data_IF_316815370189
#
_entry.id   IF_316815370189
#
_cell.length_a   1.000
_cell.length_b   1.000
_cell.length_c   1.000
_cell.angle_alpha   90.00
_cell.angle_beta   90.00
_cell.angle_gamma   90.00
#
_symmetry.space_group_name_H-M   'P 1'
#
loop_
_entity.id
_entity.type
_entity.pdbx_description
1 polymer ?
#
# COMPACT_ATOMS: atom_id res chain seq x y z
N UNK A 1 -68.23 8.05 -16.46
CA UNK A 1 -67.35 8.42 -15.79
C UNK A 1 -66.43 9.50 -16.28
N UNK A 2 -66.64 10.46 -16.19
CA UNK A 2 -66.05 11.71 -16.74
C UNK A 2 -64.06 11.76 -16.88
N UNK A 3 -63.43 11.51 -17.71
CA UNK A 3 -62.35 11.46 -18.02
C UNK A 3 -61.12 12.32 -17.18
N UNK A 4 -61.77 13.39 -16.58
CA UNK A 4 -61.38 14.15 -16.13
C UNK A 4 -61.02 14.29 -14.37
N UNK A 5 -62.41 13.12 -14.12
CA UNK A 5 -62.66 12.33 -12.70
C UNK A 5 -61.15 11.48 -12.43
N UNK A 6 -61.18 11.37 -13.61
CA UNK A 6 -59.96 9.99 -13.52
C UNK A 6 -58.47 10.38 -13.55
N UNK A 7 -58.27 11.55 -14.26
CA UNK A 7 -57.28 12.32 -14.07
C UNK A 7 -57.26 13.22 -13.01
N UNK A 8 -57.79 13.54 -12.20
CA UNK A 8 -57.73 14.37 -11.02
C UNK A 8 -57.67 13.44 -9.89
N UNK A 9 -58.15 11.51 -9.65
CA UNK A 9 -57.62 11.05 -8.58
C UNK A 9 -56.40 10.77 -8.93
N UNK A 10 -55.69 10.37 -10.55
CA UNK A 10 -54.78 10.02 -10.67
C UNK A 10 -53.51 10.83 -9.93
N UNK A 11 -53.94 12.14 -9.89
CA UNK A 11 -52.75 13.38 -9.94
C UNK A 11 -53.10 13.30 -8.37
N UNK A 12 -54.09 13.32 -7.64
CA UNK A 12 -54.06 13.41 -6.19
C UNK A 12 -53.23 11.93 -5.50
N UNK A 13 -53.84 10.81 -6.18
CA UNK A 13 -52.85 9.47 -5.70
C UNK A 13 -51.27 10.10 -5.88
N UNK A 14 -51.25 10.04 -6.93
CA UNK A 14 -49.64 10.68 -7.30
C UNK A 14 -48.45 11.57 -6.72
N UNK A 15 -49.41 12.95 -6.07
CA UNK A 15 -49.43 13.53 -5.36
C UNK A 15 -49.32 12.96 -3.39
N UNK A 16 -50.00 11.97 -3.27
CA UNK A 16 -50.24 11.42 -1.93
C UNK A 16 -48.84 10.75 -1.99
N UNK A 17 -48.77 9.83 -2.81
CA UNK A 17 -47.16 8.70 -3.35
C UNK A 17 -46.18 9.81 -3.21
N UNK A 18 -46.34 11.00 -3.46
CA UNK A 18 -44.73 12.12 -3.60
C UNK A 18 -44.74 12.00 -2.26
N UNK A 19 -45.71 12.77 -1.33
CA UNK A 19 -45.65 12.82 -0.17
C UNK A 19 -45.08 11.78 1.02
N UNK A 20 -45.97 10.86 0.99
CA UNK A 20 -45.35 9.56 1.63
C UNK A 20 -44.02 9.13 1.31
N UNK A 21 -43.30 9.09 0.19
CA UNK A 21 -41.79 8.46 -0.07
C UNK A 21 -41.19 9.63 -0.03
N UNK A 22 -41.01 11.07 -0.22
CA UNK A 22 -40.21 12.13 0.24
C UNK A 22 -40.40 12.17 1.96
N UNK A 23 -41.46 12.31 2.56
CA UNK A 23 -41.30 12.87 3.74
C UNK A 23 -42.22 11.63 4.72
N UNK A 24 -42.27 10.81 4.40
CA UNK A 24 -42.21 9.31 5.38
C UNK A 24 -41.31 8.46 5.54
N UNK A 25 -41.07 7.97 4.03
CA UNK A 25 -40.34 6.81 3.79
C UNK A 25 -38.69 7.08 3.65
N UNK A 26 -38.40 8.10 3.02
CA UNK A 26 -36.94 8.32 2.86
C UNK A 26 -36.14 8.70 4.13
N UNK A 27 -36.77 9.39 5.27
CA UNK A 27 -35.90 9.82 6.49
C UNK A 27 -35.90 8.51 7.55
N UNK A 28 -36.68 7.42 6.64
CA UNK A 28 -36.80 6.41 7.82
C UNK A 28 -35.83 5.14 6.86
N UNK A 29 -35.55 5.28 6.14
CA UNK A 29 -34.48 4.28 5.14
C UNK A 29 -33.10 3.76 6.21
N UNK A 30 -32.87 2.53 6.33
CA UNK A 30 -31.47 2.27 6.95
C UNK A 30 -30.41 1.69 5.70
N UNK A 31 -29.70 2.12 5.55
CA UNK A 31 -28.62 1.64 5.17
C UNK A 31 -27.06 1.49 5.92
N UNK A 32 -26.85 0.22 5.38
CA UNK A 32 -25.26 -0.45 6.51
C UNK A 32 -24.66 -0.68 4.87
N UNK A 33 -23.36 -0.54 5.01
CA UNK A 33 -22.08 -0.60 4.37
C UNK A 33 -21.18 -1.71 5.09
N UNK A 34 -20.54 -2.81 4.66
CA UNK A 34 -19.51 -3.38 5.69
C UNK A 34 -18.47 -4.24 4.59
N UNK A 35 -17.50 -4.12 4.74
CA UNK A 35 -16.31 -4.40 4.16
C UNK A 35 -16.01 -5.82 4.59
N UNK A 36 -15.73 -6.91 4.31
CA UNK A 36 -15.29 -8.01 4.46
C UNK A 36 -14.05 -8.37 5.21
N UNK A 37 -12.78 -7.27 4.74
CA UNK A 37 -11.79 -6.88 5.43
C UNK A 37 -11.51 -5.86 5.37
N UNK A 38 -10.56 -5.13 6.42
CA UNK A 38 -10.21 -3.60 5.66
C UNK A 38 -9.50 -3.33 5.79
N UNK A 39 -7.97 -4.50 5.48
CA UNK A 39 -7.19 -4.59 4.59
C UNK A 39 -6.90 -6.10 4.17
N UNK A 40 -6.20 -5.66 2.60
CA UNK A 40 -5.61 -6.33 2.36
C UNK A 40 -4.80 -6.07 1.17
N UNK A 41 -4.04 -7.12 0.47
CA UNK A 41 -2.94 -6.74 -0.87
C UNK A 41 -3.33 -6.35 -1.84
N UNK A 42 -2.81 -5.44 -3.05
CA UNK A 42 -2.58 -5.12 -4.22
C UNK A 42 -3.05 -6.23 -5.26
N UNK A 43 -3.92 -6.40 -5.84
CA UNK A 43 -4.52 -7.71 -6.67
C UNK A 43 -5.28 -8.90 -6.00
N UNK A 44 -5.58 -8.71 -4.80
CA UNK A 44 -6.81 -9.42 -3.98
C UNK A 44 -8.34 -8.97 -4.39
N UNK A 45 -9.26 -9.44 -3.94
CA UNK A 45 -10.82 -9.26 -3.86
C UNK A 45 -11.17 -9.02 -2.35
N UNK A 46 -12.22 -8.41 -2.49
CA UNK A 46 -12.75 -8.02 -1.26
C UNK A 46 -14.22 -7.97 -1.12
N UNK A 47 -14.82 -8.59 -0.05
CA UNK A 47 -16.40 -8.13 -1.01
C UNK A 47 -17.32 -7.22 0.26
N UNK A 48 -17.78 -6.01 -0.62
CA UNK A 48 -18.47 -5.24 -0.70
C UNK A 48 -19.74 -5.60 -0.24
N UNK A 49 -20.38 -5.47 1.08
CA UNK A 49 -21.74 -5.75 1.40
C UNK A 49 -22.52 -4.39 1.68
N UNK A 50 -23.63 -4.05 1.09
CA UNK A 50 -24.64 -2.94 1.07
C UNK A 50 -25.80 -4.27 1.69
N UNK A 51 -26.72 -3.20 2.36
CA UNK A 51 -27.46 -3.93 3.43
C UNK A 51 -28.97 -2.65 3.15
N UNK A 52 -29.50 -2.37 2.79
CA UNK A 52 -30.72 -1.46 2.82
C UNK A 52 -32.33 -2.11 2.97
N UNK A 53 -32.64 -1.33 4.02
CA UNK A 53 -33.72 -1.72 4.82
C UNK A 53 -34.81 -0.54 4.92
N UNK A 54 -35.98 -0.79 4.23
CA UNK A 54 -37.44 0.42 4.26
C UNK A 54 -38.37 -0.11 5.65
N UNK A 55 -37.90 0.18 6.65
CA UNK A 55 -38.98 -0.13 7.83
C UNK A 55 -40.07 0.29 7.48
N UNK A 56 -40.51 1.27 6.51
CA UNK A 56 -41.79 1.63 6.63
C UNK A 56 -42.98 1.17 5.67
N UNK A 57 -44.47 1.26 5.44
CA UNK A 57 -45.04 0.56 5.29
C UNK A 57 -45.59 1.24 3.46
N UNK A 58 -44.29 2.28 3.16
CA UNK A 58 -44.35 2.97 1.96
C UNK A 58 -43.95 2.47 0.69
N UNK A 59 -44.55 1.84 -0.03
CA UNK A 59 -43.62 1.19 -1.25
C UNK A 59 -42.95 2.31 -2.23
N UNK A 60 -41.36 2.42 -2.27
CA UNK A 60 -40.35 3.05 -2.98
C UNK A 60 -39.94 2.63 -4.52
N UNK A 61 -40.75 2.97 -5.12
CA UNK A 61 -40.57 3.12 -6.49
C UNK A 61 -39.27 2.87 -7.23
N UNK A 62 -38.10 3.67 -6.79
CA UNK A 62 -37.26 3.24 -7.41
C UNK A 62 -36.15 4.35 -6.23
N UNK A 63 -35.18 4.01 -5.52
CA UNK A 63 -34.27 4.47 -4.62
C UNK A 63 -32.82 4.42 -5.31
N UNK A 64 -32.15 5.43 -5.58
CA UNK A 64 -30.74 5.47 -5.96
C UNK A 64 -29.83 5.63 -5.06
N UNK A 65 -28.53 4.62 -5.14
CA UNK A 65 -27.40 4.89 -4.00
C UNK A 65 -26.55 5.15 -4.59
N UNK A 66 -26.29 6.29 -5.14
CA UNK A 66 -24.50 6.98 -5.44
C UNK A 66 -23.57 6.88 -4.12
N UNK A 67 -22.67 6.46 -4.77
CA UNK A 67 -21.03 6.15 -4.00
C UNK A 67 -19.77 6.70 -4.59
N UNK A 68 -19.15 7.57 -4.44
CA UNK A 68 -18.13 8.04 -4.61
C UNK A 68 -16.85 7.21 -4.00
N UNK A 69 -16.57 6.64 -5.26
CA UNK A 69 -15.60 5.56 -5.06
C UNK A 69 -14.23 5.27 -6.06
N UNK A 70 -13.22 4.97 -5.21
CA UNK A 70 -12.03 5.37 -6.28
C UNK A 70 -11.61 4.48 -7.66
N UNK A 71 -11.36 4.75 -8.75
CA UNK A 71 -11.61 3.79 -9.56
C UNK A 71 -10.37 2.88 -9.71
N UNK A 72 -9.67 2.75 -8.29
CA UNK A 72 -8.76 1.66 -8.24
C UNK A 72 -9.46 0.25 -7.29
N UNK A 73 -10.58 1.04 -6.94
CA UNK A 73 -11.46 -0.30 -6.65
C UNK A 73 -12.45 -0.85 -7.41
N UNK A 74 -12.15 -2.05 -8.70
CA UNK A 74 -12.71 -1.86 -10.01
C UNK A 74 -13.55 -3.37 -9.07
N UNK A 75 -15.14 -2.91 -9.24
CA UNK A 75 -16.01 -4.17 -9.24
C UNK A 75 -16.21 -4.73 -10.50
N UNK A 76 -16.48 -6.16 -10.34
CA UNK A 76 -16.58 -7.22 -10.87
C UNK A 76 -18.13 -6.59 -11.88
N UNK A 77 -18.27 -7.06 -12.99
CA UNK A 77 -19.15 -6.85 -13.93
C UNK A 77 -20.74 -7.55 -13.09
N UNK A 78 -21.33 -6.84 -13.10
CA UNK A 78 -23.26 -7.22 -12.87
C UNK A 78 -24.14 -5.74 -13.53
N UNK A 79 -25.18 -6.71 -14.02
CA UNK A 79 -25.79 -6.05 -14.98
C UNK A 79 -27.14 -5.02 -14.34
N UNK A 80 -26.22 -4.03 -13.28
CA UNK A 80 -27.02 -3.32 -12.82
C UNK A 80 -25.87 -1.99 -11.88
N UNK A 81 -24.75 -2.38 -12.47
CA UNK A 81 -23.78 -1.04 -12.23
C UNK A 81 -23.33 0.06 -13.67
N UNK A 82 -24.02 1.18 -13.24
CA UNK A 82 -23.87 2.22 -14.31
C UNK A 82 -22.35 2.54 -14.60
N UNK A 83 -20.97 2.45 -14.59
CA UNK A 83 -20.31 3.21 -13.84
C UNK A 83 -19.88 4.21 -15.12
N UNK A 84 -20.70 5.18 -15.08
CA UNK A 84 -21.00 6.52 -15.61
C UNK A 84 -19.44 7.36 -15.05
N UNK A 85 -18.50 7.67 -15.90
CA UNK A 85 -16.94 8.79 -15.34
C UNK A 85 -16.79 8.56 -14.17
N UNK A 86 -15.42 7.86 -14.17
CA UNK A 86 -14.88 7.27 -13.61
C UNK A 86 -14.55 7.23 -11.95
N UNK A 87 -15.69 7.57 -11.23
CA UNK A 87 -16.08 8.08 -9.70
C UNK A 87 -16.79 7.49 -9.20
N UNK A 88 -17.69 7.34 -9.83
CA UNK A 88 -19.52 6.73 -9.21
C UNK A 88 -19.89 5.37 -9.00
N UNK A 89 -19.90 5.01 -8.19
CA UNK A 89 -21.12 3.62 -7.84
C UNK A 89 -22.64 3.78 -7.83
N UNK A 90 -23.15 4.14 -8.79
CA UNK A 90 -24.56 4.11 -9.24
C UNK A 90 -25.33 2.98 -9.13
N UNK A 91 -25.89 2.54 -8.02
CA UNK A 91 -27.33 1.44 -7.89
C UNK A 91 -28.67 1.80 -7.54
N UNK A 92 -29.52 1.30 -8.33
CA UNK A 92 -30.85 1.29 -8.33
C UNK A 92 -31.63 0.10 -7.75
N UNK A 93 -32.40 0.44 -6.95
CA UNK A 93 -33.24 -0.38 -5.90
C UNK A 93 -34.91 0.21 -6.16
N UNK A 94 -35.60 -0.82 -6.09
CA UNK A 94 -37.33 -0.98 -5.65
C UNK A 94 -37.11 -1.48 -4.16
N UNK A 95 -37.74 -0.93 -3.59
CA UNK A 95 -38.20 -1.46 -1.97
C UNK A 95 -39.38 -1.76 -1.71
N UNK A 96 -40.37 -2.76 -1.47
CA UNK A 96 -41.38 -2.92 -1.11
C UNK A 96 -41.96 -2.57 0.46
N UNK A 97 -43.05 -2.39 1.31
CA UNK A 97 -43.25 -1.93 2.44
C UNK A 97 -42.15 -3.11 3.18
N UNK A 98 -41.70 -2.61 4.45
CA UNK A 98 -40.49 -3.23 5.17
C UNK A 98 -39.73 -4.25 4.43
N UNK A 99 -39.32 -4.67 3.45
CA UNK A 99 -38.27 -4.83 2.76
C UNK A 99 -36.85 -4.95 2.79
N UNK A 100 -36.04 -5.87 3.02
CA UNK A 100 -34.63 -5.75 2.89
C UNK A 100 -33.83 -6.63 1.77
N UNK A 101 -33.13 -5.78 1.20
CA UNK A 101 -31.77 -6.26 0.17
C UNK A 101 -30.89 -5.92 1.06
N UNK A 102 -29.94 -6.98 0.56
CA UNK A 102 -29.06 -7.34 0.61
C UNK A 102 -28.15 -7.84 -0.77
N UNK A 103 -27.45 -6.54 -0.80
CA UNK A 103 -26.03 -6.64 -2.33
C UNK A 103 -24.49 -7.57 -1.65
N UNK A 104 -24.02 -8.09 -2.54
CA UNK A 104 -22.65 -8.54 -2.38
C UNK A 104 -21.83 -7.76 -3.69
N UNK A 105 -20.78 -6.96 -3.35
CA UNK A 105 -20.19 -6.68 -3.97
C UNK A 105 -19.01 -7.21 -4.37
N UNK A 106 -18.08 -7.81 -5.34
CA UNK A 106 -16.65 -8.15 -5.89
C UNK A 106 -15.91 -7.36 -5.98
N UNK A 107 -14.57 -6.82 -5.23
CA UNK A 107 -14.01 -5.52 -5.69
C UNK A 107 -12.66 -6.02 -5.69
N UNK A 108 -12.35 -6.03 -7.07
CA UNK A 108 -10.57 -6.22 -6.99
C UNK A 108 -10.00 -5.04 -6.07
N UNK A 109 -8.76 -5.03 -6.13
CA UNK A 109 -7.83 -4.39 -5.35
C UNK A 109 -6.53 -3.99 -6.32
N UNK A 110 -6.92 -2.84 -7.35
CA UNK A 110 -5.84 -2.70 -8.64
C UNK A 110 -4.68 -1.51 -7.64
N UNK A 111 -4.86 -1.12 -7.21
CA UNK A 111 -3.53 0.10 -6.87
C UNK A 111 -3.73 -0.19 -4.68
N UNK A 112 -2.50 0.32 -4.44
CA UNK A 112 -2.49 0.51 -2.82
C UNK A 112 -2.89 1.97 -2.77
N UNK A 113 -3.50 2.04 -1.35
CA UNK A 113 -3.78 2.98 -0.63
C UNK A 113 -4.25 3.02 0.31
N UNK A 114 -4.98 4.27 0.81
CA UNK A 114 -6.05 4.25 1.77
C UNK A 114 -7.57 4.78 1.31
N UNK A 115 -8.54 3.62 1.35
CA UNK A 115 -9.72 4.31 0.19
C UNK A 115 -11.09 4.26 1.08
N UNK A 116 -11.43 5.62 1.27
CA UNK A 116 -12.89 5.57 1.73
C UNK A 116 -13.85 5.04 1.24
N UNK A 117 -14.70 4.28 1.20
CA UNK A 117 -15.93 3.71 0.70
C UNK A 117 -17.27 4.18 1.44
N UNK A 118 -17.25 5.01 2.95
CA UNK A 118 -18.03 5.09 3.22
C UNK A 118 -19.26 6.45 3.07
N UNK A 119 -19.19 7.07 2.15
CA UNK A 119 -19.65 8.00 1.54
C UNK A 119 -20.58 7.18 0.47
N UNK A 120 -21.98 8.07 0.98
CA UNK A 120 -23.62 7.15 0.45
C UNK A 120 -24.36 8.64 0.38
N UNK A 121 -25.20 9.15 -0.89
CA UNK A 121 -25.96 9.92 -1.45
C UNK A 121 -27.22 8.85 -1.74
N UNK A 122 -28.88 8.66 -0.82
CA UNK A 122 -29.50 8.09 -0.89
C UNK A 122 -30.54 8.90 -2.10
N UNK A 123 -30.76 8.70 -3.18
CA UNK A 123 -31.95 9.17 -3.73
C UNK A 123 -33.15 8.61 -3.83
N UNK A 124 -33.87 9.24 -4.03
CA UNK A 124 -35.44 8.43 -3.73
C UNK A 124 -36.43 9.12 -4.51
N UNK A 125 -36.79 9.11 -5.11
CA UNK A 125 -38.04 10.12 -6.15
C UNK A 125 -40.15 9.04 -6.30
N UNK A 126 -40.68 10.07 -6.97
CA UNK A 126 -41.99 8.96 -7.10
C UNK A 126 -41.86 8.15 -8.49
N UNK A 127 -43.00 8.16 -9.08
CA UNK A 127 -43.07 6.96 -10.31
C UNK A 127 -43.07 7.63 -11.48
N UNK A 128 -43.43 9.23 -11.57
CA UNK A 128 -43.19 9.48 -12.41
C UNK A 128 -42.34 10.59 -12.72
N UNK A 129 -41.42 10.33 -12.10
CA UNK A 129 -39.46 11.06 -11.50
C UNK A 129 -40.00 12.60 -11.25
N UNK A 130 -40.84 12.99 -11.34
CA UNK A 130 -41.42 14.65 -11.47
C UNK A 130 -40.83 14.96 -10.19
N UNK A 131 -40.52 14.41 -9.09
CA UNK A 131 -39.49 15.32 -7.67
C UNK A 131 -38.58 14.45 -7.52
N UNK A 132 -37.62 14.36 -6.87
CA UNK A 132 -36.48 13.30 -5.91
C UNK A 132 -36.04 14.24 -4.88
N UNK A 133 -35.67 13.60 -3.92
CA UNK A 133 -35.31 14.11 -2.33
C UNK A 133 -34.09 13.36 -2.24
N UNK A 134 -32.92 13.89 -1.79
CA UNK A 134 -31.75 13.26 -1.61
C UNK A 134 -31.21 13.07 0.05
N UNK A 135 -30.44 12.35 0.71
CA UNK A 135 -30.28 12.09 1.70
C UNK A 135 -28.38 11.57 1.77
N UNK A 136 -27.25 12.53 2.25
CA UNK A 136 -26.49 12.01 2.67
C UNK A 136 -25.94 11.10 3.69
N UNK A 137 -25.25 9.96 3.54
CA UNK A 137 -25.02 9.35 4.88
C UNK A 137 -23.13 9.41 4.67
N UNK A 138 -22.56 9.11 6.29
CA UNK A 138 -21.23 8.69 5.88
C UNK A 138 -21.38 7.27 6.84
N UNK A 139 -20.54 6.53 6.57
CA UNK A 139 -19.82 5.49 7.45
C UNK A 139 -18.59 5.28 7.35
N UNK A 140 -18.11 4.66 8.52
CA UNK A 140 -16.63 4.50 9.08
C UNK A 140 -16.25 2.93 8.11
N UNK A 141 -16.06 3.60 6.92
CA UNK A 141 -15.74 2.40 5.87
C UNK A 141 -14.57 2.49 5.10
N UNK A 142 -13.71 2.23 5.57
CA UNK A 142 -12.29 2.58 4.93
C UNK A 142 -11.53 1.12 4.67
N UNK A 143 -10.77 1.02 3.73
CA UNK A 143 -9.81 -0.19 3.05
C UNK A 143 -8.51 0.30 2.80
N UNK A 144 -7.59 -0.47 3.15
CA UNK A 144 -6.24 -0.34 3.32
C UNK A 144 -5.42 -1.06 2.62
N UNK A 145 -5.00 -0.73 1.43
CA UNK A 145 -4.34 -1.70 0.29
C UNK A 145 -3.18 -1.60 0.33
N UNK A 146 -2.34 -2.51 0.80
CA UNK A 146 -1.13 -2.86 0.90
C UNK A 146 -0.08 -3.00 -0.66
N UNK A 147 1.02 -2.60 -0.46
CA UNK A 147 1.72 -2.79 -2.08
C UNK A 147 1.82 -4.14 -2.27
N UNK A 148 1.95 -4.62 -3.67
CA UNK A 148 1.59 -5.73 -3.94
C UNK A 148 3.53 -6.18 -4.02
N UNK A 149 3.73 -7.62 -3.26
CA UNK A 149 4.70 -8.08 -3.00
C UNK A 149 5.55 -8.71 -4.24
N UNK A 150 7.01 -8.28 -4.51
CA UNK A 150 7.42 -9.23 -5.49
C UNK A 150 7.52 -10.96 -5.42
N UNK A 151 7.01 -11.14 -5.94
CA UNK A 151 8.19 -12.90 -6.75
C UNK A 151 9.66 -12.55 -6.15
N UNK A 152 10.39 -14.64 -5.80
CA UNK A 152 11.76 -14.41 -5.56
C UNK A 152 12.25 -13.60 -7.42
N UNK A 153 11.87 -14.37 -8.17
CA UNK A 153 12.23 -14.47 -10.01
C UNK A 153 12.02 -12.94 -10.28
N UNK A 154 11.40 -11.81 -9.44
CA UNK A 154 10.95 -10.60 -10.26
C UNK A 154 12.05 -9.59 -9.14
N UNK A 155 12.17 -9.96 -8.06
CA UNK A 155 13.14 -9.84 -7.39
C UNK A 155 14.66 -9.79 -7.72
N UNK A 156 15.04 -11.24 -8.18
CA UNK A 156 15.88 -11.18 -8.64
C UNK A 156 16.59 -9.88 -10.12
N UNK A 157 15.45 -10.21 -11.17
CA UNK A 157 14.73 -9.46 -12.05
C UNK A 157 15.83 -8.21 -12.15
N UNK A 158 15.25 -7.32 -11.07
CA UNK A 158 15.06 -6.09 -11.03
C UNK A 158 16.91 -5.28 -10.18
N UNK A 159 17.19 -6.88 -9.38
CA UNK A 159 18.76 -6.53 -8.56
C UNK A 159 19.49 -8.00 -9.32
N UNK A 160 20.35 -7.87 -10.36
CA UNK A 160 20.27 -9.16 -10.92
C UNK A 160 22.02 -8.97 -10.45
N UNK A 161 22.53 -8.53 -9.48
CA UNK A 161 24.10 -8.86 -9.17
C UNK A 161 23.27 -8.90 -7.62
N UNK A 162 22.23 -8.72 -7.22
CA UNK A 162 21.95 -8.81 -5.89
C UNK A 162 21.44 -10.37 -5.74
N UNK A 163 22.63 -11.58 -5.59
CA UNK A 163 22.58 -12.80 -4.77
C UNK A 163 21.53 -12.22 -3.53
N UNK A 164 20.34 -12.18 -3.11
CA UNK A 164 19.63 -12.33 -2.37
C UNK A 164 19.72 -11.17 -1.49
N UNK A 165 18.48 -10.10 -1.20
CA UNK A 165 18.88 -9.23 -0.04
C UNK A 165 19.25 -9.46 0.94
N UNK A 166 19.16 -10.61 1.58
CA UNK A 166 19.79 -11.22 2.54
C UNK A 166 21.70 -11.43 2.21
N UNK A 167 21.92 -11.86 0.79
CA UNK A 167 23.07 -12.08 0.54
C UNK A 167 24.06 -10.39 0.14
N UNK A 168 23.36 -10.03 -0.21
CA UNK A 168 24.03 -7.54 0.00
C UNK A 168 24.16 -7.83 1.05
N UNK A 169 22.87 -8.13 2.58
CA UNK A 169 23.43 -8.14 3.90
C UNK A 169 24.64 -9.09 4.39
N UNK A 170 24.83 -10.19 3.74
CA UNK A 170 26.07 -11.17 3.99
C UNK A 170 27.55 -10.79 3.55
N UNK A 171 27.11 -9.92 2.17
CA UNK A 171 28.29 -9.60 1.83
C UNK A 171 29.31 -8.43 2.41
N UNK A 172 28.60 -7.19 3.10
CA UNK A 172 28.87 -6.14 3.95
C UNK A 172 29.63 -6.95 5.09
N UNK A 173 29.36 -8.41 5.65
CA UNK A 173 30.22 -8.91 6.62
C UNK A 173 31.55 -8.35 6.87
N UNK A 174 32.16 -7.11 7.40
CA UNK A 174 33.77 -7.14 7.17
C UNK A 174 34.24 -7.45 8.63
N UNK A 175 33.38 -7.37 9.71
CA UNK A 175 33.79 -8.17 11.06
C UNK A 175 33.44 -8.85 11.28
N UNK A 176 34.29 -10.04 11.74
CA UNK A 176 33.86 -11.21 12.27
C UNK A 176 33.73 -11.34 13.89
N UNK A 177 32.46 -11.79 14.39
CA UNK A 177 32.22 -11.36 16.09
C UNK A 177 33.09 -12.88 16.82
N UNK A 178 34.26 -12.28 17.21
CA UNK A 178 35.42 -13.56 17.91
C UNK A 178 34.76 -14.49 19.20
N UNK A 179 32.86 -14.11 19.56
CA UNK A 179 32.63 -15.06 20.30
C UNK A 179 32.08 -15.86 19.97
N UNK A 180 31.41 -15.87 18.29
CA UNK A 180 30.60 -17.02 17.96
C UNK A 180 31.00 -17.48 17.10
N UNK A 181 32.10 -19.31 17.51
CA UNK A 181 32.70 -19.85 16.40
C UNK A 181 31.42 -20.38 15.38
N UNK A 182 31.18 -20.27 14.31
CA UNK A 182 30.28 -21.43 13.81
C UNK A 182 31.39 -23.17 13.19
N UNK A 183 32.28 -22.75 13.34
CA UNK A 183 33.40 -24.03 12.43
C UNK A 183 34.28 -23.86 13.10
N UNK A 184 35.36 -25.20 12.41
CA UNK A 184 36.84 -24.82 12.09
C UNK A 184 37.27 -25.42 11.13
N UNK A 185 38.47 -24.89 10.27
CA UNK A 185 38.91 -24.99 9.45
C UNK A 185 40.56 -25.61 9.39
N UNK A 186 41.30 -26.03 8.88
CA UNK A 186 42.79 -26.09 8.40
C UNK A 186 43.19 -24.32 8.59
N UNK A 187 44.43 -24.17 9.01
CA UNK A 187 45.17 -22.84 9.25
C UNK A 187 45.32 -22.23 8.26
N UNK A 188 45.29 -21.32 7.16
CA UNK A 188 46.35 -20.72 6.17
C UNK A 188 46.65 -19.75 6.63
N UNK A 189 47.97 -19.60 5.80
CA UNK A 189 48.90 -18.17 5.68
C UNK A 189 48.36 -16.93 5.66
N UNK A 190 47.95 -15.88 6.72
CA UNK A 190 47.17 -14.83 6.94
C UNK A 190 46.13 -14.93 7.66
N UNK A 191 46.09 -16.05 8.76
CA UNK A 191 45.10 -16.63 9.85
C UNK A 191 45.88 -15.77 11.06
N UNK A 192 44.95 -15.27 12.04
CA UNK A 192 45.37 -14.71 12.88
C UNK A 192 45.81 -16.05 14.36
N UNK A 193 46.82 -15.97 14.80
CA UNK A 193 47.29 -16.75 15.96
C UNK A 193 46.69 -16.79 16.73
N UNK A 194 45.56 -16.13 17.28
CA UNK A 194 44.62 -16.24 18.49
C UNK A 194 43.34 -17.02 18.78
N UNK A 195 43.64 -17.56 17.38
CA UNK A 195 42.22 -17.58 16.87
C UNK A 195 42.11 -19.85 17.02
N UNK A 196 43.56 -19.74 16.56
CA UNK A 196 44.17 -21.73 16.73
C UNK A 196 42.98 -22.25 17.95
N UNK A 197 42.53 -23.40 17.39
CA UNK A 197 41.78 -24.25 17.87
C UNK A 197 42.61 -25.25 18.29
N UNK A 198 43.53 -25.56 19.87
CA UNK A 198 44.65 -25.93 20.05
C UNK A 198 44.50 -27.52 20.29
N UNK A 199 42.97 -28.01 20.81
CA UNK A 199 42.38 -28.93 21.26
C UNK A 199 42.06 -29.75 19.76
N UNK A 200 42.14 -29.18 19.09
CA UNK A 200 41.51 -29.76 17.61
C UNK A 200 42.64 -29.78 16.60
N UNK A 201 43.79 -29.23 16.79
CA UNK A 201 45.22 -28.92 16.08
C UNK A 201 46.15 -30.51 17.09
N UNK A 202 45.48 -30.44 18.71
CA UNK A 202 45.90 -31.74 18.81
C UNK A 202 45.81 -33.21 18.73
N UNK A 203 44.49 -33.34 18.13
CA UNK A 203 43.56 -34.20 17.55
C UNK A 203 44.33 -34.79 16.11
N UNK A 204 44.40 -33.80 15.42
CA UNK A 204 44.32 -34.23 14.06
C UNK A 204 45.55 -33.86 13.34
N UNK A 205 46.81 -33.60 14.20
CA UNK A 205 48.25 -33.49 13.86
C UNK A 205 48.66 -32.11 12.63
N UNK A 206 47.61 -31.23 12.62
CA UNK A 206 47.33 -30.29 11.65
C UNK A 206 46.43 -28.92 12.37
N UNK A 207 47.49 -27.54 11.83
CA UNK A 207 47.12 -26.48 12.78
C UNK A 207 45.27 -26.29 12.20
N UNK A 208 44.61 -26.28 13.26
CA UNK A 208 42.91 -26.22 12.96
C UNK A 208 42.88 -24.40 13.30
N UNK A 209 41.99 -23.33 12.40
CA UNK A 209 41.66 -22.37 13.22
C UNK A 209 40.21 -21.93 13.64
N UNK A 210 39.48 -21.97 14.43
CA UNK A 210 38.25 -21.40 14.50
C UNK A 210 37.72 -20.34 13.43
N UNK A 211 36.46 -20.77 12.99
CA UNK A 211 35.78 -19.63 11.56
C UNK A 211 34.99 -19.52 12.68
N UNK A 212 34.54 -18.01 13.07
CA UNK A 212 33.79 -16.90 13.28
C UNK A 212 33.05 -16.56 12.32
N UNK A 213 31.65 -17.20 12.88
CA UNK A 213 30.74 -15.96 12.35
C UNK A 213 30.08 -14.90 12.65
N UNK A 214 29.22 -14.20 12.56
CA UNK A 214 29.16 -12.68 12.36
C UNK A 214 27.96 -12.19 12.59
N UNK A 215 27.98 -11.71 14.12
CA UNK A 215 27.40 -11.18 14.89
C UNK A 215 26.63 -9.55 14.43
N UNK A 216 26.22 -9.30 13.24
CA UNK A 216 25.60 -8.16 13.04
C UNK A 216 24.58 -7.55 12.66
N UNK A 217 23.69 -7.25 13.83
CA UNK A 217 22.12 -7.16 13.93
C UNK A 217 22.72 -6.12 12.30
N UNK A 218 21.72 -6.42 11.46
CA UNK A 218 22.18 -5.77 10.24
C UNK A 218 20.75 -5.27 10.43
N UNK A 219 20.69 -4.27 9.82
CA UNK A 219 19.73 -2.98 10.03
C UNK A 219 19.16 -2.16 8.51
N UNK A 220 18.81 -3.07 7.50
CA UNK A 220 18.44 -2.21 6.03
C UNK A 220 17.58 -0.80 6.24
N UNK A 221 17.87 0.40 5.52
CA UNK A 221 16.98 1.09 5.39
C UNK A 221 17.00 0.99 3.69
N UNK A 222 15.95 1.21 3.34
CA UNK A 222 14.88 0.78 1.98
C UNK A 222 14.84 2.66 1.56
N UNK A 223 15.56 3.57 1.63
CA UNK A 223 15.38 4.96 0.64
C UNK A 223 14.75 4.98 -0.59
N UNK A 224 13.55 5.22 -0.74
CA UNK A 224 13.04 5.87 -1.82
C UNK A 224 13.03 6.78 -2.13
N UNK A 225 13.31 7.19 -3.82
CA UNK A 225 13.48 8.41 -4.07
C UNK A 225 11.80 8.48 -5.32
N UNK A 226 11.20 9.99 -4.78
CA UNK A 226 9.72 9.71 -5.37
C UNK A 226 10.63 11.00 -6.52
N UNK A 227 11.67 11.42 -7.18
CA UNK A 227 11.75 12.23 -7.88
C UNK A 227 12.28 11.56 -9.56
N UNK A 228 11.58 11.51 -10.60
CA UNK A 228 12.23 10.66 -11.68
C UNK A 228 12.80 11.63 -12.48
N UNK A 229 13.75 12.50 -12.13
CA UNK A 229 14.95 13.82 -12.97
C UNK A 229 15.33 14.30 -11.61
N UNK A 230 16.24 14.90 -11.83
CA UNK A 230 16.98 15.65 -10.38
C UNK A 230 16.13 16.80 -9.95
N UNK A 231 15.82 17.82 -11.20
CA UNK A 231 15.21 18.61 -10.87
C UNK A 231 13.75 19.12 -11.33
N UNK A 232 13.23 17.45 -11.36
CA UNK A 232 11.62 17.55 -11.13
C UNK A 232 11.32 17.82 -9.84
N UNK A 233 10.27 19.15 -10.38
CA UNK A 233 9.48 19.62 -9.01
C UNK A 233 7.93 19.40 -9.41
N UNK A 234 6.75 19.02 -8.94
CA UNK A 234 5.49 19.20 -9.31
C UNK A 234 4.79 17.84 -9.41
N UNK A 235 3.64 17.93 -9.95
CA UNK A 235 2.69 16.76 -9.55
C UNK A 235 3.79 15.42 -11.16
N UNK A 236 3.57 14.10 -10.51
CA UNK A 236 3.87 13.05 -11.54
C UNK A 236 3.09 12.91 -12.53
N UNK A 237 3.11 12.63 -13.78
CA UNK A 237 2.37 12.19 -14.36
C UNK A 237 1.54 10.47 -14.33
N UNK A 238 0.74 10.11 -14.72
CA UNK A 238 -0.21 8.79 -14.52
C UNK A 238 1.03 7.55 -14.50
N UNK A 239 1.82 7.55 -16.23
CA UNK A 239 2.40 6.63 -16.49
C UNK A 239 3.82 6.87 -15.79
N UNK A 240 4.36 7.73 -14.70
CA UNK A 240 5.09 7.84 -14.04
C UNK A 240 5.00 7.43 -12.92
N UNK A 241 3.90 7.81 -12.46
CA UNK A 241 4.02 7.27 -11.03
C UNK A 241 3.04 5.78 -11.13
N UNK A 242 3.86 4.86 -12.37
CA UNK A 242 3.67 3.22 -12.48
C UNK A 242 5.09 3.05 -11.68
N UNK A 243 6.14 3.84 -12.11
CA UNK A 243 7.61 3.72 -11.53
C UNK A 243 7.96 3.77 -10.13
N UNK A 244 7.26 4.34 -9.76
CA UNK A 244 6.78 4.97 -8.53
C UNK A 244 6.19 3.48 -7.74
N UNK A 245 5.45 3.32 -7.91
CA UNK A 245 4.67 2.33 -7.43
C UNK A 245 5.20 0.51 -7.95
N UNK A 246 5.83 0.63 -8.35
CA UNK A 246 6.97 -0.39 -9.16
C UNK A 246 8.08 -0.10 -7.90
N UNK A 247 8.85 0.72 -7.54
CA UNK A 247 9.46 1.00 -6.30
C UNK A 247 8.86 0.80 -5.16
N UNK A 248 7.90 1.49 -4.84
CA UNK A 248 7.34 0.84 -3.55
C UNK A 248 7.21 -0.93 -2.84
N UNK A 249 6.80 -1.26 -4.05
CA UNK A 249 6.62 -2.87 -4.10
C UNK A 249 7.70 -3.50 -3.77
N UNK A 250 9.11 -2.90 -4.73
CA UNK A 250 10.16 -3.60 -4.36
C UNK A 250 11.02 -3.15 -2.43
N UNK A 251 10.15 -2.05 -2.58
CA UNK A 251 11.16 -1.87 -1.22
C UNK A 251 10.16 -2.44 0.12
N UNK A 252 8.96 -2.53 -0.40
CA UNK A 252 7.96 -3.58 0.82
C UNK A 252 8.68 -4.96 0.78
N UNK A 253 8.80 -5.31 -0.50
CA UNK A 253 9.40 -6.64 -0.49
C UNK A 253 11.00 -6.84 -0.15
N UNK A 254 11.99 -5.94 -0.38
CA UNK A 254 13.05 -5.81 0.29
C UNK A 254 13.08 -6.37 1.89
N UNK A 255 12.04 -5.14 2.74
CA UNK A 255 11.82 -5.06 4.13
C UNK A 255 11.01 -6.20 4.64
N UNK A 256 10.32 -6.70 3.94
CA UNK A 256 9.71 -7.90 4.36
C UNK A 256 10.40 -9.10 4.50
N UNK A 257 11.18 -9.27 3.48
CA UNK A 257 12.15 -10.23 3.40
C UNK A 257 13.22 -10.19 4.49
N UNK A 258 13.86 -8.89 4.56
CA UNK A 258 14.54 -9.15 5.87
C UNK A 258 13.97 -8.90 7.42
N UNK A 259 12.58 -8.44 7.44
CA UNK A 259 11.99 -8.60 9.03
C UNK A 259 11.57 -10.00 8.92
N UNK A 260 11.44 -10.50 7.90
CA UNK A 260 11.16 -12.28 7.94
C UNK A 260 11.98 -13.21 8.41
N UNK A 261 13.49 -12.36 7.93
CA UNK A 261 14.76 -13.15 8.59
C UNK A 261 15.16 -12.83 10.16
N UNK A 262 14.07 -11.99 10.68
CA UNK A 262 14.67 -11.53 12.28
C UNK A 262 14.81 -9.97 12.48
N UNK A 263 15.78 -9.68 10.99
CA UNK A 263 16.60 -8.47 11.18
C UNK A 263 15.90 -7.20 11.11
N UNK A 264 16.67 -6.07 11.40
CA UNK A 264 15.03 -4.91 11.08
C UNK A 264 15.54 -4.46 10.45
N UNK A 265 14.38 -3.75 9.48
CA UNK A 265 14.28 -3.25 8.68
C UNK A 265 13.41 -1.62 8.52
N UNK A 266 12.90 -0.81 7.44
CA UNK A 266 12.75 0.75 7.50
C UNK A 266 13.00 1.40 6.44
N UNK A 267 12.35 2.36 6.52
CA UNK A 267 12.14 2.93 5.16
C UNK A 267 12.24 4.44 5.22
N UNK A 268 12.98 5.17 4.41
CA UNK A 268 12.51 6.65 3.77
C UNK A 268 12.51 6.98 2.59
N UNK A 269 11.46 8.00 2.37
CA UNK A 269 11.41 8.59 1.45
C UNK A 269 11.13 10.30 1.50
N UNK A 270 11.39 10.95 -0.20
CA UNK A 270 11.00 12.17 0.02
C UNK A 270 9.32 12.24 -0.06
N UNK A 271 8.70 11.32 -0.39
CA UNK A 271 7.45 11.36 -0.62
C UNK A 271 6.81 11.35 0.75
N UNK A 272 5.71 12.12 1.34
CA UNK A 272 5.34 11.94 2.64
C UNK A 272 4.42 10.77 2.90
N UNK A 273 3.97 10.51 4.05
CA UNK A 273 2.87 9.50 4.77
C UNK A 273 1.60 10.58 4.61
N UNK A 274 0.67 9.82 4.59
CA UNK A 274 -0.88 10.90 4.31
C UNK A 274 -1.00 11.18 6.14
N UNK A 275 -1.46 12.47 6.10
CA UNK A 275 -1.17 13.40 7.04
C UNK A 275 -0.07 13.76 7.51
N UNK A 276 1.47 13.66 6.87
CA UNK A 276 2.23 13.63 7.39
C UNK A 276 2.88 15.14 6.53
N UNK A 277 4.15 15.68 6.89
CA UNK A 277 4.70 17.04 5.90
C UNK A 277 6.55 16.04 5.83
N UNK A 278 6.58 16.44 4.55
CA UNK A 278 8.12 16.07 4.72
C UNK A 278 8.53 15.18 4.21
N UNK A 279 9.48 14.32 4.64
CA UNK A 279 10.25 13.32 4.29
C UNK A 279 9.36 12.02 4.94
N UNK A 280 9.15 10.70 4.67
CA UNK A 280 8.80 9.93 5.55
C UNK A 280 9.81 8.79 5.63
N UNK A 281 9.97 8.37 7.04
CA UNK A 281 10.45 7.70 7.65
C UNK A 281 10.51 7.15 8.81
N UNK A 282 10.64 5.06 8.40
CA UNK A 282 10.07 4.51 9.05
C UNK A 282 10.90 4.06 9.83
N UNK A 283 11.85 4.15 11.07
CA UNK A 283 13.00 3.67 11.96
C UNK A 283 13.03 2.27 11.25
N UNK A 284 14.37 1.56 11.27
CA UNK A 284 14.83 0.49 11.23
C UNK A 284 14.85 -0.38 12.52
N UNK A 285 13.50 -1.32 12.48
CA UNK A 285 13.50 -2.05 13.74
C UNK A 285 13.24 -3.58 13.55
N UNK A 286 13.02 -4.20 14.59
CA UNK A 286 12.97 -5.56 14.58
C UNK A 286 11.41 -5.88 15.19
N UNK A 287 10.65 -7.25 15.18
CA UNK A 287 9.96 -7.63 16.04
C UNK A 287 8.72 -7.81 15.50
N UNK A 288 8.16 -8.59 15.76
CA UNK A 288 6.99 -9.44 15.84
C UNK A 288 5.80 -7.83 15.60
N UNK A 289 5.05 -7.99 14.20
CA UNK A 289 4.20 -7.67 13.45
C UNK A 289 4.31 -5.81 12.76
N UNK A 290 5.95 -6.09 12.55
CA UNK A 290 6.87 -5.01 11.66
C UNK A 290 6.50 -5.26 10.72
N UNK A 291 6.06 -6.41 10.20
CA UNK A 291 6.11 -6.61 8.87
C UNK A 291 4.40 -5.98 8.31
N UNK A 292 3.62 -5.88 8.91
CA UNK A 292 1.90 -5.49 8.96
C UNK A 292 2.38 -3.87 9.04
N UNK A 293 3.08 -3.91 9.90
CA UNK A 293 3.22 -2.27 10.49
C UNK A 293 4.20 -1.38 8.99
N UNK A 294 4.73 -1.89 8.67
CA UNK A 294 5.33 -1.27 7.32
C UNK A 294 4.73 -1.00 5.99
N UNK A 295 4.02 -2.69 5.98
CA UNK A 295 2.89 -2.35 4.50
C UNK A 295 2.16 -1.26 5.32
N UNK A 296 1.63 -1.28 5.98
CA UNK A 296 0.52 0.05 6.18
C UNK A 296 1.06 1.06 6.10
N UNK A 297 2.12 1.70 6.52
CA UNK A 297 2.67 3.04 6.56
C UNK A 297 3.00 2.92 4.86
N UNK A 298 3.43 2.13 3.74
CA UNK A 298 3.75 2.02 2.45
C UNK A 298 2.81 2.30 1.93
N UNK A 299 1.31 1.44 2.88
CA UNK A 299 0.11 2.19 1.90
C UNK A 299 -0.45 3.55 1.98
N UNK A 300 -0.09 4.03 3.34
CA UNK A 300 -0.53 5.71 3.54
C UNK A 300 0.91 6.58 2.25
N UNK A 301 1.93 5.91 2.09
CA UNK A 301 2.81 6.70 1.17
C UNK A 301 1.87 7.50 -0.15
N UNK A 302 2.55 8.81 -0.03
CA UNK A 302 1.74 9.47 -1.28
C UNK A 302 2.55 9.75 -2.36
N UNK A 303 2.28 9.44 -3.64
CA UNK A 303 2.81 10.22 -4.60
C UNK A 303 3.11 11.41 -4.85
N UNK A 304 3.30 12.04 -4.29
CA UNK A 304 3.51 13.86 -3.91
C UNK A 304 5.06 14.31 -3.52
N UNK A 305 5.39 14.70 -4.43
CA UNK A 305 6.73 15.49 -3.81
C UNK A 305 6.56 16.82 -2.97
N UNK A 306 7.06 16.98 -2.07
CA UNK A 306 7.12 18.02 -1.06
C UNK A 306 8.62 18.45 -0.48
N UNK A 307 9.17 17.64 -0.89
CA UNK A 307 11.33 17.61 -0.35
C UNK A 307 12.25 17.53 -1.58
N UNK A 308 12.76 17.89 -2.15
CA UNK A 308 14.03 17.22 -2.94
C UNK A 308 14.60 15.79 -1.94
N UNK A 309 15.12 14.63 -3.05
CA UNK A 309 15.96 13.49 -2.16
C UNK A 309 16.81 13.91 -1.43
N UNK A 310 17.53 15.17 -1.79
CA UNK A 310 19.14 15.63 -1.11
C UNK A 310 18.50 16.09 0.14
N UNK A 311 17.64 16.70 0.53
CA UNK A 311 17.28 17.04 1.88
C UNK A 311 16.87 15.91 2.95
N UNK A 312 16.19 14.76 2.36
CA UNK A 312 15.99 13.95 2.96
C UNK A 312 17.49 12.59 3.15
N UNK A 313 17.93 12.82 2.46
CA UNK A 313 19.47 12.39 2.40
C UNK A 313 20.40 12.92 3.59
N UNK A 314 20.33 14.03 3.58
CA UNK A 314 20.60 14.95 4.80
C UNK A 314 20.33 14.46 6.18
N UNK A 315 18.81 14.65 6.28
CA UNK A 315 18.19 14.13 7.53
C UNK A 315 18.50 12.92 8.33
N UNK A 316 18.61 11.58 6.68
CA UNK A 316 19.48 10.58 7.29
C UNK A 316 20.73 10.27 8.06
N UNK A 317 21.33 11.72 7.92
CA UNK A 317 22.91 11.67 8.45
C UNK A 317 23.21 11.63 10.07
N UNK A 318 21.58 11.82 10.41
CA UNK A 318 21.44 11.28 12.28
C UNK A 318 22.07 9.99 12.44
N UNK A 319 21.31 9.40 11.71
CA UNK A 319 21.44 7.37 11.75
C UNK A 319 22.69 6.85 11.26
N UNK A 320 22.99 5.87 12.13
CA UNK A 320 24.28 5.33 12.03
C UNK A 320 24.33 3.77 11.96
N UNK A 321 24.90 2.89 12.04
CA UNK A 321 24.87 1.27 11.25
C UNK A 321 24.12 1.07 10.68
N UNK A 322 23.52 1.74 9.55
CA UNK A 322 22.76 1.15 8.74
C UNK A 322 23.28 0.24 7.25
N UNK A 323 22.90 -0.44 6.85
CA UNK A 323 23.13 -1.11 5.33
C UNK A 323 21.61 -0.09 4.78
N UNK A 324 22.34 0.66 4.05
CA UNK A 324 21.41 1.80 3.01
C UNK A 324 21.05 1.63 1.48
N UNK A 325 19.72 1.26 1.22
CA UNK A 325 19.61 1.12 -0.28
C UNK A 325 18.71 2.43 -0.89
N UNK A 326 19.49 3.11 -1.73
CA UNK A 326 18.56 3.80 -2.45
C UNK A 326 18.07 3.31 -3.90
N UNK A 327 16.40 3.28 -4.01
CA UNK A 327 16.18 3.33 -5.20
C UNK A 327 15.91 4.54 -5.41
N UNK A 328 16.22 4.59 -7.14
CA UNK A 328 15.88 6.17 -8.04
C UNK A 328 15.29 5.79 -9.26
N UNK A 329 15.22 6.67 -9.92
CA UNK A 329 14.99 6.41 -11.40
C UNK A 329 16.03 6.84 -12.08
N UNK A 330 16.58 7.82 -11.52
CA UNK A 330 17.82 8.07 -12.51
C UNK A 330 19.18 7.83 -11.47
N UNK A 331 20.37 8.39 -12.55
CA UNK A 331 21.62 7.43 -11.89
C UNK A 331 21.80 8.68 -10.97
N UNK A 332 22.87 8.76 -9.75
CA UNK A 332 23.25 9.67 -8.52
C UNK A 332 24.00 11.22 -9.53
N UNK A 333 23.40 12.24 -9.28
CA UNK A 333 24.13 13.91 -9.73
C UNK A 333 25.34 13.79 -8.92
N UNK A 334 25.77 15.05 -9.34
CA UNK A 334 26.83 14.89 -8.11
C UNK A 334 26.99 15.25 -7.14
N UNK A 335 25.67 16.09 -6.78
CA UNK A 335 25.25 16.53 -5.39
C UNK A 335 25.14 15.28 -4.28
N UNK A 336 23.79 14.25 -5.45
CA UNK A 336 22.94 13.29 -4.78
C UNK A 336 24.40 12.15 -4.33
N UNK A 337 25.65 12.03 -5.19
CA UNK A 337 26.98 11.34 -4.70
C UNK A 337 27.58 11.73 -3.80
N UNK A 338 27.98 13.05 -3.64
CA UNK A 338 28.17 13.62 -2.23
C UNK A 338 27.34 13.39 -1.02
N UNK A 339 26.06 13.49 -0.88
CA UNK A 339 25.90 12.90 0.00
C UNK A 339 25.99 11.58 0.50
N UNK A 340 25.51 10.75 -0.23
CA UNK A 340 25.82 8.96 -0.41
C UNK A 340 27.10 8.65 0.24
N UNK A 341 28.49 9.67 -0.28
CA UNK A 341 29.52 9.36 0.06
C UNK A 341 29.69 9.96 1.56
N UNK A 342 28.95 11.00 2.16
CA UNK A 342 28.93 11.15 3.51
C UNK A 342 27.89 10.47 4.43
N UNK A 343 27.20 9.43 3.67
CA UNK A 343 26.53 8.18 4.54
C UNK A 343 27.31 7.00 4.14
N UNK A 344 28.36 6.88 3.57
CA UNK A 344 29.19 6.06 3.61
C UNK A 344 30.41 5.88 4.46
N UNK A 345 30.50 7.03 5.24
CA UNK A 345 31.71 7.61 6.31
C UNK A 345 30.59 7.28 7.64
N UNK A 346 29.53 7.25 7.78
CA UNK A 346 28.77 7.18 8.93
C UNK A 346 28.10 5.51 8.86
N UNK A 347 27.63 4.91 8.09
CA UNK A 347 27.32 3.45 7.39
C UNK A 347 27.95 2.08 7.26
N UNK A 348 27.48 1.28 7.27
CA UNK A 348 27.89 0.13 6.83
C UNK A 348 27.93 0.45 5.41
N UNK A 349 26.92 0.54 4.17
CA UNK A 349 27.22 0.35 2.96
C UNK A 349 25.79 0.93 2.60
N UNK A 350 26.04 1.78 1.13
CA UNK A 350 25.24 2.60 0.83
C UNK A 350 25.23 2.48 -1.02
N UNK A 351 24.15 1.74 -1.27
CA UNK A 351 24.22 1.28 -2.97
C UNK A 351 22.78 2.03 -3.35
N UNK A 352 22.92 2.31 -4.37
CA UNK A 352 22.28 3.17 -5.64
C UNK A 352 22.08 1.80 -6.34
N UNK A 353 20.40 1.99 -6.59
CA UNK A 353 19.75 0.62 -7.65
C UNK A 353 18.79 1.63 -8.31
N UNK A 354 18.96 1.36 -9.32
CA UNK A 354 18.69 1.92 -10.49
C UNK A 354 16.96 1.33 -10.82
N UNK A 355 16.06 2.07 -10.41
CA UNK A 355 14.14 1.56 -10.99
C UNK A 355 14.43 1.53 -12.23
N UNK A 356 13.80 0.98 -12.84
CA UNK A 356 12.97 1.13 -14.13
C UNK A 356 11.59 0.44 -14.72
N UNK A 357 11.00 0.67 -15.71
CA UNK A 357 9.15 0.08 -15.38
C UNK A 357 9.43 -0.91 -16.08
N UNK A 358 8.23 -1.74 -14.79
CA UNK A 358 8.33 -3.12 -15.13
C UNK A 358 7.66 -3.64 -16.35
N UNK A 359 8.59 -4.48 -16.91
CA UNK A 359 8.08 -4.94 -18.84
C UNK A 359 8.00 -4.06 -19.93
N UNK A 360 8.79 -3.09 -19.50
CA UNK A 360 10.50 -2.32 -20.51
C UNK A 360 10.97 -3.16 -20.97
N UNK A 361 11.31 -3.68 -22.36
CA UNK A 361 12.65 -3.95 -22.92
C UNK A 361 13.73 -3.28 -22.58
N UNK A 362 14.94 -2.84 -22.04
CA UNK A 362 16.00 -2.19 -21.69
C UNK A 362 15.77 -2.35 -23.75
N UNK A 363 16.13 -0.84 -23.65
CA UNK A 363 16.47 -1.01 -25.04
C UNK A 363 17.75 -0.15 -25.46
#
# INVERSE_FOLDING_TARGET
MNIWVLLLAVAVLVAVQRYLVIRVALPGIRYERRLSRKTACTGESIELVETLRNPRPVFIPWLRVESRISPYLRFGRQENLDVTGERYHRSVFSLAPFQQVRRRHQVTLTRRGVYDVGTVALTAGDLLSASSAGTDMRFDCKVTVYPALLGDEEMKSVLPYARNVGDMIVETRRMQDPFLVCGIRPYEAGDPPRDIHWSATARTGQMQVKVHDYTADTKLLVVLNGQLRPDQWGNVMDYEEDILEDGISLAATMMTSVLRTGSAAGFASNMPFLNEEGCALILPMAGMGREEEVLMRLAQLRIHQERSILNCLEELGTLRDLDIVILSAYDADPEMEERMQYLRLLNRSVTLVRLHKRGGKQA
#
